data_IF_714730280905
#
_entry.id   IF_714730280905
#
_cell.length_a   1.000
_cell.length_b   1.000
_cell.length_c   1.000
_cell.angle_alpha   90.00
_cell.angle_beta   90.00
_cell.angle_gamma   90.00
#
_symmetry.space_group_name_H-M   'P 1'
#
loop_
_entity.id
_entity.type
_entity.pdbx_description
1 polymer ?
#
# COMPACT_ATOMS: atom_id res chain seq x y z
N UNK A 1 4.24 52.31 -58.68
CA UNK A 1 4.10 50.90 -59.77
C UNK A 1 3.74 50.61 -58.68
N UNK A 2 2.49 49.69 -58.07
CA UNK A 2 1.07 49.49 -58.87
C UNK A 2 1.42 48.30 -60.18
N UNK A 3 0.41 47.16 -59.03
CA UNK A 3 -0.15 46.29 -59.63
C UNK A 3 -0.62 45.73 -59.00
N UNK A 4 -1.73 44.95 -57.97
CA UNK A 4 -3.01 44.78 -58.52
C UNK A 4 -2.59 43.20 -58.61
N UNK A 5 -3.74 42.99 -57.92
CA UNK A 5 -5.11 41.79 -58.48
C UNK A 5 -4.40 39.60 -58.52
N UNK A 6 -5.41 39.12 -57.80
CA UNK A 6 -6.60 38.43 -57.87
C UNK A 6 -6.60 37.69 -56.86
N UNK A 7 -7.66 37.58 -56.23
CA UNK A 7 -8.73 36.15 -55.65
C UNK A 7 -9.49 35.60 -56.60
N UNK A 8 -9.76 34.86 -57.06
CA UNK A 8 -10.92 34.49 -56.48
C UNK A 8 -11.21 33.05 -56.11
N UNK A 9 -12.11 32.71 -54.94
CA UNK A 9 -13.62 32.15 -55.04
C UNK A 9 -12.80 30.37 -54.97
N UNK A 10 -13.19 29.44 -53.84
CA UNK A 10 -14.81 29.33 -53.64
C UNK A 10 -14.98 27.81 -53.66
N UNK A 11 -14.78 26.85 -52.64
CA UNK A 11 -16.02 26.08 -52.49
C UNK A 11 -16.47 25.47 -51.07
N UNK A 12 -17.61 25.34 -50.55
CA UNK A 12 -17.65 25.17 -49.15
C UNK A 12 -17.71 23.32 -49.65
N UNK A 13 -16.99 22.85 -48.61
CA UNK A 13 -17.37 21.19 -47.88
C UNK A 13 -18.41 20.83 -47.45
N UNK A 14 -19.92 20.67 -48.07
CA UNK A 14 -20.91 20.23 -47.31
C UNK A 14 -20.70 18.74 -46.64
N UNK A 15 -20.26 18.79 -45.21
CA UNK A 15 -19.84 17.65 -44.47
C UNK A 15 -21.60 17.15 -44.19
N UNK A 16 -21.15 16.14 -45.24
CA UNK A 16 -23.10 15.55 -44.83
C UNK A 16 -22.70 14.23 -44.02
N UNK A 17 -23.25 15.01 -42.54
CA UNK A 17 -23.79 13.89 -41.41
C UNK A 17 -24.15 12.54 -42.11
N UNK A 18 -24.16 12.02 -41.93
CA UNK A 18 -24.43 10.29 -41.88
C UNK A 18 -25.14 10.37 -40.78
N UNK A 19 -26.32 9.84 -40.09
CA UNK A 19 -26.66 9.60 -38.89
C UNK A 19 -27.07 7.68 -39.21
N UNK A 20 -26.28 7.58 -38.79
CA UNK A 20 -26.42 5.98 -38.30
C UNK A 20 -27.50 5.34 -37.19
N UNK A 21 -28.47 5.25 -37.18
CA UNK A 21 -29.30 4.92 -36.73
C UNK A 21 -28.96 3.29 -36.59
N UNK A 22 -29.14 3.34 -34.96
CA UNK A 22 -28.62 1.65 -34.61
C UNK A 22 -29.68 1.22 -34.14
N UNK A 23 -30.31 0.32 -34.30
CA UNK A 23 -31.57 0.07 -33.78
C UNK A 23 -31.66 -1.02 -32.66
N UNK A 24 -32.39 -0.67 -31.48
CA UNK A 24 -32.35 -0.93 -30.68
C UNK A 24 -33.32 -2.51 -30.68
N UNK A 25 -31.98 -3.23 -30.45
CA UNK A 25 -32.78 -4.92 -30.06
C UNK A 25 -32.95 -4.68 -28.69
N UNK A 26 -34.29 -5.11 -28.04
CA UNK A 26 -35.15 -5.33 -27.05
C UNK A 26 -34.89 -7.04 -27.22
N UNK A 27 -34.07 -7.13 -25.94
CA UNK A 27 -34.14 -8.86 -25.60
C UNK A 27 -34.64 -8.80 -24.61
N UNK A 28 -36.06 -9.60 -24.62
CA UNK A 28 -36.90 -9.95 -23.27
C UNK A 28 -36.46 -10.92 -22.64
N UNK A 29 -36.78 -10.70 -21.33
CA UNK A 29 -37.24 -11.82 -20.18
C UNK A 29 -36.63 -13.51 -20.63
N UNK A 30 -35.97 -13.76 -19.78
CA UNK A 30 -36.29 -15.47 -19.26
C UNK A 30 -35.79 -15.35 -17.48
N UNK A 31 -37.08 -14.90 -16.68
CA UNK A 31 -36.93 -15.24 -15.39
C UNK A 31 -37.36 -16.86 -15.61
N UNK A 32 -36.62 -17.56 -15.22
CA UNK A 32 -36.51 -18.68 -14.11
C UNK A 32 -36.39 -18.98 -12.95
N UNK A 33 -37.26 -18.85 -11.65
CA UNK A 33 -37.31 -19.14 -10.59
C UNK A 33 -36.19 -20.76 -10.78
N UNK A 34 -35.64 -20.93 -9.44
CA UNK A 34 -35.47 -22.11 -8.94
C UNK A 34 -35.19 -21.66 -7.67
N UNK A 35 -35.96 -21.76 -6.71
CA UNK A 35 -35.96 -21.70 -5.37
C UNK A 35 -36.44 -22.91 -4.62
N UNK A 36 -34.89 -23.80 -4.38
CA UNK A 36 -35.32 -24.92 -3.63
C UNK A 36 -34.27 -24.87 -2.37
N UNK A 37 -34.82 -24.72 -1.23
CA UNK A 37 -34.78 -25.18 0.09
C UNK A 37 -33.99 -26.29 0.35
N UNK A 38 -32.83 -26.18 0.91
CA UNK A 38 -32.40 -27.05 1.65
C UNK A 38 -32.30 -27.11 2.85
N UNK A 39 -32.94 -26.55 3.93
CA UNK A 39 -32.43 -26.86 5.19
C UNK A 39 -31.91 -27.74 5.96
N UNK A 40 -30.70 -28.02 5.98
CA UNK A 40 -30.12 -29.26 6.70
C UNK A 40 -29.71 -28.72 8.07
N UNK A 41 -30.40 -29.12 8.97
CA UNK A 41 -29.76 -29.34 10.39
C UNK A 41 -28.53 -29.22 10.71
N UNK A 42 -28.70 -28.74 12.11
CA UNK A 42 -27.66 -28.17 12.85
C UNK A 42 -27.64 -29.47 13.62
N UNK A 43 -26.80 -30.20 13.81
CA UNK A 43 -26.32 -31.38 14.80
C UNK A 43 -25.56 -30.95 15.83
N UNK A 44 -25.76 -31.13 16.94
CA UNK A 44 -24.77 -31.19 18.20
C UNK A 44 -24.30 -32.37 18.57
N UNK A 45 -23.12 -32.09 18.43
CA UNK A 45 -22.36 -33.38 18.96
C UNK A 45 -22.88 -34.08 20.83
N UNK A 46 -23.25 -35.51 20.99
CA UNK A 46 -24.03 -35.73 21.88
C UNK A 46 -23.36 -35.15 23.67
N UNK A 47 -23.74 -35.16 24.30
CA UNK A 47 -22.94 -34.83 25.64
C UNK A 47 -22.48 -36.76 26.35
N UNK A 48 -21.40 -37.25 26.70
CA UNK A 48 -20.90 -37.75 27.65
C UNK A 48 -21.45 -38.16 28.60
N UNK A 49 -21.77 -39.24 28.94
CA UNK A 49 -22.33 -39.41 30.71
C UNK A 49 -21.64 -39.60 31.52
N UNK A 50 -21.79 -39.61 32.73
CA UNK A 50 -20.75 -39.31 34.18
C UNK A 50 -20.37 -40.99 34.17
N UNK A 51 -19.34 -41.20 34.45
CA UNK A 51 -18.78 -42.41 34.64
C UNK A 51 -18.41 -42.10 36.18
N UNK A 52 -19.22 -43.14 37.40
CA UNK A 52 -18.49 -43.11 38.63
C UNK A 52 -17.11 -43.81 39.21
N UNK A 53 -16.45 -43.34 40.26
CA UNK A 53 -16.07 -43.83 40.94
C UNK A 53 -14.22 -44.57 40.69
N UNK A 54 -13.38 -44.19 41.28
CA UNK A 54 -12.18 -45.23 41.66
C UNK A 54 -10.99 -44.80 41.77
N UNK A 55 -11.08 -44.04 43.51
CA UNK A 55 -9.66 -44.11 43.95
C UNK A 55 -8.87 -44.76 43.75
N UNK A 56 -7.96 -43.86 43.77
CA UNK A 56 -6.53 -44.03 43.62
C UNK A 56 -4.81 -43.39 43.95
N UNK A 57 -4.98 -42.80 45.38
CA UNK A 57 -4.05 -41.68 45.61
C UNK A 57 -2.75 -42.53 45.70
N UNK A 58 -1.64 -41.94 44.04
CA UNK A 58 -0.54 -41.79 44.62
C UNK A 58 0.52 -40.52 44.29
N UNK A 59 0.85 -40.43 45.51
CA UNK A 59 1.70 -38.97 45.98
C UNK A 59 3.15 -39.16 44.25
N UNK A 60 2.90 -38.27 43.80
CA UNK A 60 4.39 -38.55 43.05
C UNK A 60 4.65 -36.58 43.18
N UNK A 61 5.89 -36.35 44.01
CA UNK A 61 6.48 -35.08 44.14
C UNK A 61 6.58 -34.26 42.94
N UNK A 62 7.11 -32.68 43.00
CA UNK A 62 6.48 -31.55 41.83
C UNK A 62 7.96 -31.67 41.06
N UNK A 63 8.18 -31.94 40.51
CA UNK A 63 9.93 -31.66 39.83
C UNK A 63 9.82 -30.09 39.26
N UNK A 64 10.38 -29.65 40.11
CA UNK A 64 10.77 -28.35 39.59
C UNK A 64 11.36 -28.35 37.98
N UNK A 65 10.60 -27.93 37.23
CA UNK A 65 11.51 -27.57 35.83
C UNK A 65 11.99 -26.45 35.87
N UNK A 66 13.25 -26.09 35.20
CA UNK A 66 14.05 -24.77 34.90
C UNK A 66 13.31 -23.80 34.26
N UNK A 67 13.10 -22.83 35.32
CA UNK A 67 12.34 -21.25 35.54
C UNK A 67 13.61 -21.22 34.64
N UNK A 68 13.09 -21.07 33.28
CA UNK A 68 13.82 -20.09 32.00
C UNK A 68 13.47 -18.66 32.52
N UNK A 69 14.17 -17.79 32.94
CA UNK A 69 13.93 -16.22 33.61
C UNK A 69 14.23 -16.16 32.77
N UNK A 70 13.82 -15.73 31.22
CA UNK A 70 14.41 -14.66 29.86
C UNK A 70 14.48 -13.41 30.49
N UNK A 71 15.80 -13.14 30.48
CA UNK A 71 16.22 -11.96 31.05
C UNK A 71 15.74 -10.99 29.91
N UNK A 72 15.08 -9.79 30.58
CA UNK A 72 14.66 -9.05 29.62
C UNK A 72 16.06 -8.85 28.27
N UNK A 73 16.08 -8.95 27.11
CA UNK A 73 16.93 -8.31 26.14
C UNK A 73 16.85 -6.59 26.32
N UNK A 74 17.95 -6.24 26.53
CA UNK A 74 17.77 -4.70 27.00
C UNK A 74 17.76 -3.98 25.40
N UNK A 75 16.89 -3.66 25.49
CA UNK A 75 16.31 -2.91 24.22
C UNK A 75 17.15 -1.45 23.82
N UNK A 76 18.02 -1.86 22.57
CA UNK A 76 18.96 -1.08 22.24
C UNK A 76 18.28 0.75 22.34
N UNK A 77 18.86 0.81 22.66
CA UNK A 77 18.38 2.83 23.34
C UNK A 77 18.53 3.21 21.34
N UNK A 78 17.85 4.09 21.27
CA UNK A 78 17.32 4.39 19.88
C UNK A 78 18.54 5.46 19.62
N UNK A 79 19.27 5.32 18.94
CA UNK A 79 20.10 5.77 17.93
C UNK A 79 19.80 7.50 17.77
N UNK A 80 19.00 7.58 17.64
CA UNK A 80 18.30 9.28 17.36
C UNK A 80 16.77 9.57 18.39
N UNK A 81 16.55 10.68 18.73
CA UNK A 81 15.05 10.75 19.03
C UNK A 81 14.30 10.81 18.04
N UNK A 82 13.21 10.00 18.38
CA UNK A 82 12.23 9.71 17.47
C UNK A 82 11.06 10.80 17.57
N UNK A 83 10.19 11.00 17.17
CA UNK A 83 8.70 11.68 16.83
C UNK A 83 7.89 11.22 17.67
N UNK A 84 7.06 11.93 18.74
CA UNK A 84 5.55 11.37 18.72
C UNK A 84 4.67 11.01 17.28
N UNK A 85 4.02 10.09 18.26
CA UNK A 85 2.80 9.90 16.53
C UNK A 85 1.89 10.68 16.72
N UNK A 86 2.10 11.26 15.06
CA UNK A 86 1.10 11.80 14.56
C UNK A 86 0.86 11.65 13.02
N UNK A 87 -0.09 11.83 12.00
CA UNK A 87 -0.75 11.87 11.08
C UNK A 87 0.17 12.37 10.02
N UNK A 88 0.86 12.10 8.98
CA UNK A 88 1.49 12.63 8.02
C UNK A 88 0.25 13.07 7.27
N UNK A 89 0.96 14.62 6.64
CA UNK A 89 0.00 15.64 6.05
C UNK A 89 0.65 15.51 4.65
N UNK A 90 2.27 16.26 4.01
CA UNK A 90 2.66 16.17 2.93
C UNK A 90 3.74 14.91 2.49
N UNK A 91 4.19 14.63 1.72
CA UNK A 91 5.33 14.23 1.38
C UNK A 91 5.99 14.91 0.37
N UNK A 92 7.73 15.68 0.35
CA UNK A 92 8.27 16.20 -0.22
C UNK A 92 9.59 15.89 -0.64
N UNK A 93 9.86 14.82 -1.90
CA UNK A 93 11.34 14.79 -2.20
C UNK A 93 11.25 15.19 -3.63
N UNK A 94 12.16 16.30 -3.21
CA UNK A 94 12.54 17.95 -4.48
C UNK A 94 13.67 16.92 -5.36
N UNK A 95 14.58 15.88 -5.36
CA UNK A 95 15.10 15.13 -6.36
C UNK A 95 14.53 14.64 -7.71
N UNK A 96 13.12 14.20 -7.32
CA UNK A 96 11.93 13.69 -8.45
C UNK A 96 11.00 14.68 -8.67
N UNK A 97 11.16 15.79 -7.89
CA UNK A 97 9.65 16.72 -7.90
C UNK A 97 8.55 16.00 -7.31
N UNK A 98 8.54 15.60 -6.13
CA UNK A 98 7.51 15.16 -5.35
C UNK A 98 6.66 15.94 -4.87
N UNK A 99 5.81 16.22 -4.46
CA UNK A 99 5.03 17.56 -3.66
C UNK A 99 3.60 17.12 -3.63
N UNK A 100 3.45 15.50 -2.67
CA UNK A 100 1.81 14.92 -2.65
C UNK A 100 1.21 15.00 -1.19
N UNK A 101 0.35 15.31 -1.52
CA UNK A 101 -0.85 14.77 -0.10
C UNK A 101 -1.02 13.62 0.18
N UNK A 102 -1.51 13.56 1.80
CA UNK A 102 -1.47 12.01 1.90
C UNK A 102 -3.02 11.46 2.25
N UNK A 103 -3.01 9.91 1.88
CA UNK A 103 -4.32 9.35 2.48
C UNK A 103 -3.90 8.30 3.16
N UNK A 104 -5.06 7.89 4.19
CA UNK A 104 -5.07 7.09 5.14
C UNK A 104 -4.92 5.31 4.17
N UNK A 105 -4.36 4.36 4.45
CA UNK A 105 -4.51 3.35 3.83
C UNK A 105 -4.67 2.26 4.91
N UNK A 106 -5.19 0.99 4.72
CA UNK A 106 -5.51 0.09 5.45
C UNK A 106 -5.18 -1.35 4.80
N UNK A 107 -5.15 -2.25 5.90
CA UNK A 107 -4.81 -4.13 5.17
C UNK A 107 -6.30 -4.21 4.57
N UNK A 108 -6.46 -4.60 3.16
CA UNK A 108 -7.68 -5.07 2.03
C UNK A 108 -8.05 -6.48 3.01
N UNK A 109 -9.13 -6.84 2.39
CA UNK A 109 -9.81 -8.47 2.59
C UNK A 109 -9.18 -9.38 1.84
N UNK A 110 -7.87 -8.91 0.96
CA UNK A 110 -6.75 -9.73 0.24
C UNK A 110 -5.67 -9.86 1.63
N UNK A 111 -5.37 -8.99 2.51
CA UNK A 111 -4.26 -9.79 3.49
C UNK A 111 -3.08 -8.39 3.27
N UNK A 112 -3.42 -7.67 2.04
CA UNK A 112 -2.17 -6.94 1.58
C UNK A 112 -2.63 -5.25 1.59
N UNK A 113 -1.72 -4.26 1.47
CA UNK A 113 -1.81 -3.32 2.10
C UNK A 113 -2.61 -2.71 0.85
N UNK A 114 -3.54 -2.25 1.33
CA UNK A 114 -4.58 -1.13 0.15
C UNK A 114 -3.43 -0.34 -0.99
N UNK A 115 -3.77 -0.10 -1.86
CA UNK A 115 -2.70 1.22 -2.68
C UNK A 115 -4.09 2.30 -2.65
N UNK A 116 -3.28 3.79 -2.94
CA UNK A 116 -4.06 5.07 -3.01
C UNK A 116 -5.16 4.84 -4.24
N UNK A 117 -6.20 5.64 -3.91
CA UNK A 117 -7.30 5.77 -5.19
C UNK A 117 -6.61 5.77 -6.49
N UNK A 118 -6.92 5.00 -7.48
CA UNK A 118 -6.05 4.93 -8.93
C UNK A 118 -6.16 5.83 -9.61
N UNK A 119 -7.07 6.62 -9.74
CA UNK A 119 -7.73 8.02 -10.44
C UNK A 119 -6.32 9.43 -9.90
N UNK A 120 -5.85 8.98 -8.98
CA UNK A 120 -5.38 10.68 -8.36
C UNK A 120 -3.71 10.28 -8.35
N UNK A 121 -3.19 10.77 -9.50
CA UNK A 121 -1.81 10.55 -9.96
C UNK A 121 -0.58 11.34 -8.80
N UNK A 122 -1.40 12.40 -7.99
CA UNK A 122 -0.18 12.79 -7.19
C UNK A 122 -0.97 12.65 -6.05
N UNK A 123 -1.20 11.19 -5.23
CA UNK A 123 -1.59 10.96 -3.63
C UNK A 123 -0.51 9.76 -3.73
N UNK A 124 0.26 10.22 -1.72
CA UNK A 124 0.46 9.12 -1.22
C UNK A 124 -0.38 8.16 -0.24
N UNK A 125 -0.31 7.22 0.04
CA UNK A 125 -0.80 6.53 0.83
C UNK A 125 0.14 6.44 2.23
N UNK A 126 -0.45 6.52 3.61
CA UNK A 126 0.21 5.68 4.62
C UNK A 126 -0.88 5.02 5.11
N UNK A 127 0.02 3.83 5.49
CA UNK A 127 -0.59 2.72 6.80
C UNK A 127 -1.18 3.39 7.96
N UNK A 128 -2.05 3.39 8.27
CA UNK A 128 -2.60 4.23 9.18
C UNK A 128 -2.46 3.87 10.72
N UNK A 129 -2.78 2.17 10.65
CA UNK A 129 -2.58 1.46 11.66
C UNK A 129 -1.01 1.33 12.43
N UNK A 130 -0.31 1.43 11.56
CA UNK A 130 1.22 1.05 12.07
C UNK A 130 1.77 2.69 12.15
N UNK A 131 2.80 2.28 12.27
CA UNK A 131 4.21 3.51 12.70
C UNK A 131 3.75 4.95 11.77
N UNK A 132 3.82 5.83 12.52
CA UNK A 132 3.36 7.43 11.89
C UNK A 132 4.90 8.01 11.18
N UNK A 133 5.27 8.29 10.48
CA UNK A 133 6.45 8.89 9.95
C UNK A 133 7.45 9.52 11.24
N UNK A 134 8.60 9.28 11.48
CA UNK A 134 9.39 9.53 12.61
C UNK A 134 9.23 9.54 13.75
N UNK A 135 7.86 8.24 13.90
CA UNK A 135 8.15 7.77 15.21
C UNK A 135 9.07 6.50 15.12
N UNK A 136 9.11 5.80 16.49
CA UNK A 136 10.11 4.74 16.48
C UNK A 136 9.60 3.63 15.68
N UNK A 137 10.10 2.63 14.78
CA UNK A 137 9.68 2.04 13.92
C UNK A 137 9.68 1.89 12.58
N UNK A 138 8.90 1.33 12.18
CA UNK A 138 8.68 1.44 10.16
C UNK A 138 7.82 1.68 10.14
N UNK A 139 7.34 3.06 9.16
CA UNK A 139 6.48 3.69 8.72
C UNK A 139 6.39 2.65 7.45
N UNK A 140 5.64 3.42 6.70
CA UNK A 140 4.83 2.08 5.21
C UNK A 140 3.98 3.28 4.61
N UNK A 141 4.62 3.51 3.08
CA UNK A 141 4.05 5.08 2.49
C UNK A 141 3.94 4.09 1.20
N UNK A 142 2.89 4.02 0.28
CA UNK A 142 2.65 3.60 -1.27
C UNK A 142 2.27 4.25 -1.79
N UNK A 143 2.38 4.36 -3.08
CA UNK A 143 1.99 5.55 -4.74
C UNK A 143 2.22 4.63 -5.80
N UNK A 144 1.63 5.06 -6.67
CA UNK A 144 0.90 4.77 -7.86
C UNK A 144 3.03 5.01 -8.52
N UNK A 145 2.99 3.93 -9.18
CA UNK A 145 4.24 4.11 -10.28
C UNK A 145 3.52 5.11 -11.47
N UNK A 146 2.23 4.38 -11.85
CA UNK A 146 1.49 5.08 -13.41
C UNK A 146 0.25 5.19 -13.13
N UNK A 147 -1.21 5.21 -13.31
CA UNK A 147 -2.45 5.53 -13.85
C UNK A 147 -2.64 5.16 -15.39
N UNK A 148 -3.72 4.91 -15.34
CA UNK A 148 -3.77 4.20 -16.88
C UNK A 148 -3.41 4.88 -17.81
N UNK A 149 -3.06 6.81 -17.97
CA UNK A 149 -2.97 7.38 -18.37
C UNK A 149 -1.50 8.24 -18.53
N UNK A 150 -1.07 7.91 -17.33
CA UNK A 150 -0.03 9.31 -17.19
C UNK A 150 0.87 8.50 -15.90
N UNK A 151 2.28 9.06 -16.12
CA UNK A 151 2.80 8.63 -14.86
C UNK A 151 2.50 9.18 -13.49
N UNK A 152 2.58 8.53 -12.26
CA UNK A 152 2.02 9.15 -11.20
C UNK A 152 3.19 9.24 -9.73
N UNK A 153 3.06 9.53 -8.80
CA UNK A 153 3.61 10.08 -7.73
C UNK A 153 4.94 9.38 -7.91
N UNK A 154 4.85 8.10 -7.79
CA UNK A 154 6.37 7.28 -7.52
C UNK A 154 6.77 7.18 -8.92
N UNK A 155 6.52 7.40 -9.96
CA UNK A 155 6.92 7.15 -11.35
C UNK A 155 8.74 7.65 -11.57
N UNK A 156 9.38 8.44 -11.05
CA UNK A 156 10.54 8.22 -10.83
C UNK A 156 11.41 8.02 -9.69
N UNK A 157 10.79 7.18 -8.40
CA UNK A 157 11.04 6.74 -7.45
C UNK A 157 12.52 6.21 -7.26
N UNK A 158 12.61 5.38 -8.42
CA UNK A 158 14.11 4.82 -9.07
C UNK A 158 15.26 5.36 -9.36
N UNK A 159 14.92 6.84 -9.31
CA UNK A 159 16.08 7.84 -9.72
C UNK A 159 16.61 8.20 -7.72
N UNK A 160 16.04 7.97 -6.86
CA UNK A 160 16.51 7.86 -5.90
C UNK A 160 17.92 7.28 -5.42
N UNK A 161 18.69 8.08 -4.74
CA UNK A 161 19.53 7.49 -4.18
C UNK A 161 20.33 7.27 -2.86
N UNK A 162 21.43 6.17 -2.23
CA UNK A 162 21.33 6.43 -0.97
C UNK A 162 22.07 8.26 -1.09
N UNK A 163 21.79 8.63 0.26
CA UNK A 163 22.20 9.86 0.82
C UNK A 163 21.03 11.18 0.59
N UNK A 164 20.65 10.85 -0.44
CA UNK A 164 18.93 11.89 -0.65
C UNK A 164 18.14 11.83 0.24
N UNK A 165 17.76 13.24 0.23
CA UNK A 165 16.43 12.94 1.44
C UNK A 165 15.52 13.99 0.72
N UNK A 166 14.27 13.81 1.95
CA UNK A 166 12.68 14.14 1.62
C UNK A 166 12.33 14.35 2.81
N UNK A 167 11.03 15.08 2.85
CA UNK A 167 10.75 15.31 3.99
C UNK A 167 9.13 15.15 4.11
N UNK A 168 8.19 14.52 5.53
CA UNK A 168 7.29 14.22 5.74
C UNK A 168 6.83 15.27 6.58
N UNK A 169 6.09 16.24 6.00
CA UNK A 169 5.02 17.35 6.78
C UNK A 169 3.76 16.21 7.71
N UNK A 170 4.21 16.64 8.97
CA UNK A 170 2.83 16.40 9.71
C UNK A 170 1.48 17.16 10.48
N UNK A 171 0.94 16.52 10.71
CA UNK A 171 -0.41 16.98 11.46
C UNK A 171 0.05 17.94 12.43
N UNK A 172 0.83 17.71 13.48
CA UNK A 172 1.39 17.83 15.02
C UNK A 172 2.02 19.50 14.29
N UNK A 173 2.33 19.81 13.48
CA UNK A 173 2.89 21.10 12.78
C UNK A 173 4.92 20.67 12.60
N UNK A 174 5.44 19.95 12.87
CA UNK A 174 6.71 19.34 12.78
C UNK A 174 7.00 18.48 11.36
N UNK A 175 8.28 18.38 10.76
CA UNK A 175 8.44 18.22 9.66
C UNK A 175 9.88 16.71 10.06
N UNK A 176 9.37 15.72 9.64
CA UNK A 176 10.27 14.33 9.84
C UNK A 176 10.89 14.53 8.49
N UNK A 177 12.69 14.50 8.94
CA UNK A 177 13.52 14.47 7.63
C UNK A 177 13.84 13.39 7.34
N UNK A 178 14.18 12.26 6.60
CA UNK A 178 14.97 11.12 6.13
C UNK A 178 16.13 11.55 4.85
N UNK A 179 16.67 10.49 5.70
CA UNK A 179 18.16 9.87 4.78
C UNK A 179 17.62 8.82 4.12
N UNK A 180 17.82 8.87 2.72
CA UNK A 180 18.16 7.17 2.23
C UNK A 180 19.55 6.58 2.24
N UNK A 181 18.50 5.47 3.03
CA UNK A 181 19.69 4.30 2.76
C UNK A 181 19.84 3.66 1.61
N UNK A 182 19.00 3.34 0.75
CA UNK A 182 19.12 1.90 -0.04
C UNK A 182 17.70 2.18 -0.77
N UNK A 183 18.05 1.91 -2.44
CA UNK A 183 17.02 1.77 -3.45
C UNK A 183 17.02 0.69 -3.96
N UNK A 184 16.03 -0.38 -3.72
CA UNK A 184 15.78 -2.04 -4.50
C UNK A 184 14.36 -2.46 -5.13
N UNK A 185 14.77 -3.16 -5.81
CA UNK A 185 13.36 -3.85 -6.23
C UNK A 185 13.33 -5.48 -6.39
N UNK A 186 11.95 -5.65 -5.98
CA UNK A 186 12.08 -7.23 -5.49
C UNK A 186 10.70 -8.06 -6.08
N UNK A 187 11.20 -9.09 -6.58
CA UNK A 187 10.03 -9.89 -7.29
C UNK A 187 8.51 -9.83 -6.28
N UNK A 188 7.18 -9.66 -6.62
CA UNK A 188 6.44 -10.12 -5.20
C UNK A 188 6.29 -11.64 -5.39
N UNK A 189 6.52 -12.18 -6.16
CA UNK A 189 6.03 -13.78 -6.10
C UNK A 189 7.33 -13.73 -4.85
N UNK A 190 8.76 -13.57 -4.43
CA UNK A 190 10.12 -13.90 -3.22
C UNK A 190 9.24 -12.54 -2.46
N UNK A 191 8.67 -11.71 -2.44
CA UNK A 191 8.75 -10.24 -1.51
C UNK A 191 9.60 -10.27 -0.28
N UNK A 192 10.16 -9.93 0.36
CA UNK A 192 11.29 -9.98 1.40
C UNK A 192 10.77 -9.13 2.73
N UNK A 193 9.09 -9.51 2.94
CA UNK A 193 8.06 -8.87 3.88
C UNK A 193 8.92 -8.86 5.26
N UNK A 194 9.41 -9.90 6.12
CA UNK A 194 10.10 -8.79 7.31
C UNK A 194 11.57 -7.56 7.08
N UNK A 195 11.45 -8.00 5.79
CA UNK A 195 12.98 -6.91 5.75
C UNK A 195 12.46 -5.90 5.49
N UNK A 196 11.05 -5.50 5.22
CA UNK A 196 10.21 -4.41 4.78
C UNK A 196 9.66 -3.64 5.72
N UNK A 197 8.75 -4.92 6.31
CA UNK A 197 7.77 -4.49 7.05
C UNK A 197 7.92 -4.34 8.76
N UNK A 198 9.33 -5.11 9.01
CA UNK A 198 9.54 -5.39 10.58
C UNK A 198 10.04 -4.11 10.65
N UNK A 199 9.23 -4.07 12.11
CA UNK A 199 9.86 -3.01 13.08
C UNK A 199 11.47 -2.87 13.79
N UNK A 200 12.24 -1.47 13.66
CA UNK A 200 13.25 -1.35 13.87
C UNK A 200 13.09 -0.36 14.98
N UNK A 201 14.67 -0.96 15.64
CA UNK A 201 14.49 0.09 17.26
C UNK A 201 14.98 1.56 16.59
N UNK A 202 14.87 1.96 15.71
CA UNK A 202 15.07 3.42 15.50
C UNK A 202 13.82 3.65 14.24
N UNK A 203 13.89 5.20 14.27
CA UNK A 203 12.60 5.50 13.40
C UNK A 203 13.26 5.84 11.89
N UNK A 204 12.12 4.85 11.03
CA UNK A 204 12.40 4.16 9.72
C UNK A 204 11.58 4.59 8.78
N UNK A 205 11.59 4.63 7.79
CA UNK A 205 10.44 4.69 6.10
C UNK A 205 10.45 3.97 4.95
N UNK A 206 9.76 3.24 4.90
CA UNK A 206 9.72 2.38 3.23
C UNK A 206 8.22 3.57 2.37
N UNK A 207 8.91 4.04 1.38
CA UNK A 207 8.62 4.08 0.53
C UNK A 207 8.21 3.21 -0.89
N UNK A 208 7.10 2.61 -1.38
CA UNK A 208 6.90 1.71 -2.15
C UNK A 208 6.01 2.31 -3.31
N UNK A 209 6.52 1.16 -4.18
CA UNK A 209 5.87 1.65 -5.66
C UNK A 209 5.96 0.33 -6.28
N UNK A 210 5.12 -0.02 -7.51
CA UNK A 210 5.18 -1.33 -8.46
C UNK A 210 6.33 -0.81 -9.26
N UNK A 211 6.77 -1.91 -10.03
CA UNK A 211 8.11 -1.60 -10.88
C UNK A 211 8.30 -3.25 -11.76
N UNK A 212 9.28 -2.87 -12.09
CA UNK A 212 9.82 -4.63 -13.41
C UNK A 212 8.61 -4.00 -14.45
N UNK A 213 8.15 -5.54 -14.70
CA UNK A 213 7.36 -5.28 -16.17
C UNK A 213 6.52 -5.89 -15.52
N UNK A 214 5.22 -4.72 -16.94
CA UNK A 214 4.03 -4.67 -16.78
C UNK A 214 3.30 -6.29 -17.15
N UNK A 215 2.58 -7.17 -16.25
CA UNK A 215 2.12 -8.34 -16.76
C UNK A 215 0.80 -8.02 -17.13
N UNK A 216 0.35 -8.07 -18.70
CA UNK A 216 -1.26 -7.83 -18.91
C UNK A 216 -2.33 -9.20 -18.55
N UNK A 217 -1.64 -10.18 -18.40
CA UNK A 217 -2.75 -11.40 -18.00
C UNK A 217 -2.89 -10.93 -16.64
N UNK A 218 -2.18 -10.57 -15.81
CA UNK A 218 -2.38 -10.48 -14.62
C UNK A 218 -2.83 -9.36 -14.41
N UNK A 219 -2.95 -8.28 -14.82
CA UNK A 219 -2.88 -6.42 -14.77
C UNK A 219 -1.92 -6.02 -13.64
N UNK A 220 -1.10 -6.54 -13.47
CA UNK A 220 -0.09 -5.95 -11.92
C UNK A 220 1.39 -5.90 -12.79
N UNK A 221 2.28 -5.18 -11.87
CA UNK A 221 3.31 -5.19 -12.20
C UNK A 221 4.37 -6.31 -12.08
N UNK A 222 4.90 -7.34 -12.00
CA UNK A 222 6.06 -8.40 -11.46
C UNK A 222 6.79 -7.84 -9.73
N UNK A 223 7.45 -6.80 -10.08
CA UNK A 223 7.83 -6.52 -8.74
C UNK A 223 7.55 -5.25 -7.87
N UNK A 224 7.91 -4.86 -6.49
CA UNK A 224 7.59 -3.73 -5.90
C UNK A 224 9.40 -3.01 -5.76
N UNK A 225 8.98 -1.64 -6.14
CA UNK A 225 10.40 -0.72 -5.80
C UNK A 225 10.20 -0.43 -4.43
N UNK A 226 10.94 -0.39 -3.61
CA UNK A 226 11.24 0.20 -2.07
C UNK A 226 12.56 0.90 -2.27
N UNK A 227 12.36 2.35 -1.48
CA UNK A 227 13.22 2.96 -0.90
C UNK A 227 13.76 2.86 0.79
N UNK A 228 14.75 2.39 1.50
CA UNK A 228 14.31 2.45 2.32
C UNK A 228 15.30 3.44 3.17
N UNK A 229 14.73 4.23 4.13
CA UNK A 229 15.42 5.16 4.97
C UNK A 229 15.31 5.46 6.13
N UNK A 230 15.83 6.28 6.52
CA UNK A 230 16.06 6.74 8.45
C UNK A 230 15.90 7.98 8.59
N UNK A 231 15.38 8.79 9.65
CA UNK A 231 15.08 9.76 10.25
C UNK A 231 16.20 10.49 10.44
N UNK A 232 16.56 11.58 9.44
CA UNK A 232 17.62 12.16 9.77
C UNK A 232 17.43 13.45 11.07
N UNK A 233 18.13 12.60 12.05
CA UNK A 233 18.40 13.53 13.69
C UNK A 233 19.30 14.54 13.48
N UNK A 234 18.89 15.65 14.16
CA UNK A 234 20.10 16.75 13.84
C UNK A 234 21.20 16.33 14.85
N UNK A 235 22.43 16.44 14.81
CA UNK A 235 23.63 16.27 15.61
C UNK A 235 23.59 16.95 16.50
#
# INVERSE_FOLDING_TARGET
MSVRSTDPSGSPWTARASRRVVPLLLWPLALAMLVLSLVNSIAAPPASPPGKDGDRAQSVAPVAGPSVSAKPSKAAKPSHPALPRAAPTRLVIPQIGVDAPFTDLAIGSSGALDAPPPNNANLVGWFAAGVSPGELGTSIIAGHVDTATAPAVFAELSELKAGHRFEVRRADGRTARFVVDDVESFHKSDFPNKRVYADTPDAQVRLITCSGSYDRKAKDYTENLVVFAHLDAPK
#
